data_IF_158896645206
#
_entry.id   IF_158896645206
#
_cell.length_a   1.000
_cell.length_b   1.000
_cell.length_c   1.000
_cell.angle_alpha   90.00
_cell.angle_beta   90.00
_cell.angle_gamma   90.00
#
_symmetry.space_group_name_H-M   'P 1'
#
loop_
_entity.id
_entity.type
_entity.pdbx_description
1 polymer ?
#
# COMPACT_ATOMS: atom_id res chain seq x y z
N UNK A 1 -62.19 54.40 -16.03
CA UNK A 1 -61.11 53.60 -15.81
C UNK A 1 -61.30 52.43 -15.03
N UNK A 2 -61.33 51.51 -15.82
CA UNK A 2 -61.11 49.81 -14.59
C UNK A 2 -59.82 49.56 -15.92
N UNK A 3 -59.10 49.44 -15.02
CA UNK A 3 -57.47 48.73 -15.24
C UNK A 3 -57.60 47.51 -15.10
N UNK A 4 -57.61 46.02 -16.07
CA UNK A 4 -57.33 45.13 -16.10
C UNK A 4 -55.76 44.61 -15.89
N UNK A 5 -55.71 43.38 -15.09
CA UNK A 5 -54.44 42.78 -14.53
C UNK A 5 -54.42 41.71 -15.30
N UNK A 6 -52.78 41.48 -15.79
CA UNK A 6 -52.89 40.07 -16.46
C UNK A 6 -51.98 39.35 -15.70
N UNK A 7 -52.60 38.12 -15.27
CA UNK A 7 -51.40 37.71 -14.24
C UNK A 7 -50.33 36.33 -15.36
N UNK A 8 -49.30 36.28 -15.05
CA UNK A 8 -48.42 35.65 -15.84
C UNK A 8 -47.81 34.45 -14.51
N UNK A 9 -47.98 33.56 -14.94
CA UNK A 9 -47.90 32.59 -14.30
C UNK A 9 -46.29 31.37 -15.07
N UNK A 10 -45.21 32.07 -14.61
CA UNK A 10 -44.16 31.15 -14.67
C UNK A 10 -43.89 29.95 -14.14
N UNK A 11 -43.45 29.17 -15.70
CA UNK A 11 -43.38 27.59 -15.46
C UNK A 11 -41.84 27.91 -14.90
N UNK A 12 -41.83 26.78 -13.71
CA UNK A 12 -40.20 26.71 -12.99
C UNK A 12 -40.00 25.20 -14.19
N UNK A 13 -38.89 25.01 -15.06
CA UNK A 13 -38.60 23.66 -15.43
C UNK A 13 -37.10 23.41 -14.74
N UNK A 14 -37.36 22.57 -13.44
CA UNK A 14 -36.21 22.00 -13.20
C UNK A 14 -35.66 20.87 -13.46
N UNK A 15 -34.81 21.40 -14.46
CA UNK A 15 -33.59 20.17 -15.38
C UNK A 15 -33.13 19.71 -14.01
N UNK A 16 -33.49 18.49 -13.19
CA UNK A 16 -31.93 17.61 -12.27
C UNK A 16 -31.19 16.83 -13.19
N UNK A 17 -29.75 17.40 -13.74
CA UNK A 17 -29.31 16.39 -14.07
C UNK A 17 -28.45 15.66 -12.85
N UNK A 18 -28.65 14.32 -13.62
CA UNK A 18 -28.98 13.26 -12.88
C UNK A 18 -27.15 12.84 -13.13
N UNK A 19 -26.27 12.99 -12.14
CA UNK A 19 -24.91 12.82 -11.88
C UNK A 19 -24.89 11.70 -12.31
N UNK A 20 -24.51 10.48 -12.73
CA UNK A 20 -24.68 9.29 -13.22
C UNK A 20 -23.83 8.37 -11.96
N UNK A 21 -23.70 7.68 -11.06
CA UNK A 21 -23.06 7.18 -9.68
C UNK A 21 -22.16 6.10 -10.80
N UNK A 22 -21.00 6.37 -11.40
CA UNK A 22 -20.05 4.85 -11.59
C UNK A 22 -20.27 3.64 -10.71
N UNK A 23 -21.05 2.46 -11.44
CA UNK A 23 -21.14 1.70 -10.40
C UNK A 23 -19.61 0.83 -9.81
N UNK A 24 -19.07 0.24 -9.02
CA UNK A 24 -18.16 -0.18 -8.67
C UNK A 24 -18.24 -1.71 -8.86
N UNK A 25 -17.34 -2.46 -9.68
CA UNK A 25 -17.39 -3.44 -9.50
C UNK A 25 -16.98 -4.81 -8.73
N UNK A 26 -17.33 -5.87 -8.61
CA UNK A 26 -16.59 -7.09 -7.40
C UNK A 26 -14.86 -6.45 -6.92
N UNK A 27 -14.74 -6.66 -6.05
CA UNK A 27 -13.43 -7.49 -5.05
C UNK A 27 -12.45 -8.09 -6.34
N UNK A 28 -11.85 -7.84 -6.39
CA UNK A 28 -10.72 -8.45 -7.08
C UNK A 28 -9.55 -8.77 -5.86
N UNK A 29 -9.35 -8.61 -5.29
CA UNK A 29 -8.60 -8.48 -4.62
C UNK A 29 -8.26 -9.76 -3.93
N UNK A 30 -7.83 -11.13 -3.30
CA UNK A 30 -8.72 -11.49 -1.74
C UNK A 30 -7.79 -11.89 -0.96
N UNK A 31 -8.60 -11.67 0.58
CA UNK A 31 -7.90 -11.00 1.75
C UNK A 31 -7.15 -10.22 1.70
N UNK A 32 -7.84 -9.00 1.23
CA UNK A 32 -6.94 -7.40 0.85
C UNK A 32 -6.90 -6.97 2.45
N UNK A 33 -7.50 -7.67 3.71
CA UNK A 33 -7.29 -7.36 4.85
C UNK A 33 -6.56 -7.77 5.88
N UNK A 34 -6.17 -8.76 5.22
CA UNK A 34 -4.81 -9.57 6.02
C UNK A 34 -5.30 -10.59 6.74
N UNK A 35 -6.42 -10.72 6.60
CA UNK A 35 -7.35 -11.39 8.21
C UNK A 35 -7.14 -13.06 8.17
N UNK A 36 -7.57 -13.78 6.87
CA UNK A 36 -7.31 -15.08 6.88
C UNK A 36 -5.66 -15.86 6.53
N UNK A 37 -5.19 -16.18 7.94
CA UNK A 37 -3.95 -17.14 8.12
C UNK A 37 -4.40 -18.54 7.90
N UNK A 38 -3.22 -19.59 7.44
CA UNK A 38 -3.11 -20.88 7.64
C UNK A 38 -2.59 -21.12 8.92
N UNK A 39 -2.09 -20.16 9.74
CA UNK A 39 -1.83 -20.62 11.17
C UNK A 39 -1.67 -19.56 12.34
N UNK A 40 -1.30 -19.65 13.51
CA UNK A 40 -0.70 -18.74 14.45
C UNK A 40 0.10 -18.29 14.36
N UNK A 41 -0.02 -16.54 14.01
CA UNK A 41 0.80 -15.50 14.39
C UNK A 41 1.56 -15.29 15.28
N UNK A 42 3.04 -15.28 15.95
CA UNK A 42 3.60 -15.78 16.45
C UNK A 42 4.61 -14.54 17.48
N UNK A 43 5.18 -14.62 15.70
CA UNK A 43 6.62 -13.80 15.43
C UNK A 43 7.07 -13.01 14.47
N UNK A 44 7.87 -12.50 13.87
CA UNK A 44 8.87 -11.96 12.70
C UNK A 44 8.96 -13.71 11.94
N UNK A 45 8.83 -12.84 10.14
CA UNK A 45 9.02 -14.02 9.19
C UNK A 45 7.90 -15.22 9.16
N UNK A 46 6.70 -14.49 9.29
CA UNK A 46 5.31 -15.46 9.27
C UNK A 46 4.29 -15.05 8.06
N UNK A 47 5.08 -13.68 7.76
CA UNK A 47 3.99 -13.64 6.53
C UNK A 47 3.35 -14.68 5.34
N UNK A 48 4.71 -15.56 5.11
CA UNK A 48 3.56 -16.41 4.46
C UNK A 48 2.72 -17.93 4.88
N UNK A 49 2.14 -16.94 6.52
CA UNK A 49 0.98 -17.63 6.88
C UNK A 49 -0.05 -17.22 6.16
N UNK A 50 -0.14 -15.85 5.57
CA UNK A 50 -1.34 -15.14 5.39
C UNK A 50 -1.83 -15.70 3.77
N UNK A 51 -2.58 -15.92 4.18
CA UNK A 51 -3.39 -16.54 2.69
C UNK A 51 -3.49 -16.09 1.19
N UNK A 52 -2.99 -16.17 0.33
CA UNK A 52 -2.86 -15.86 -0.81
C UNK A 52 -1.91 -14.50 -1.27
N UNK A 53 -0.83 -14.29 0.18
CA UNK A 53 -0.54 -13.56 -0.46
C UNK A 53 1.15 -14.22 0.11
N UNK A 54 2.29 -13.31 -0.61
CA UNK A 54 3.60 -13.71 -0.64
C UNK A 54 4.50 -12.43 -0.86
N UNK A 55 6.01 -12.87 -0.10
CA UNK A 55 7.19 -11.84 -0.61
C UNK A 55 7.50 -12.16 -2.39
N UNK A 56 7.74 -10.40 -2.90
CA UNK A 56 8.51 -10.74 -4.03
C UNK A 56 9.61 -11.15 -4.17
N UNK A 57 10.73 -10.21 -2.81
CA UNK A 57 11.91 -10.32 -2.73
C UNK A 57 12.48 -11.51 -1.83
N UNK A 58 13.45 -11.50 -2.04
CA UNK A 58 14.14 -11.87 -0.76
C UNK A 58 13.96 -11.07 0.88
N UNK A 59 13.14 -10.11 0.73
CA UNK A 59 12.89 -9.33 2.00
C UNK A 59 11.60 -10.06 2.62
N UNK A 60 11.34 -9.24 4.00
CA UNK A 60 10.98 -10.45 4.44
C UNK A 60 9.70 -9.45 5.59
N UNK A 61 9.06 -9.22 4.63
CA UNK A 61 7.57 -8.49 4.92
C UNK A 61 6.84 -9.40 6.60
N UNK A 62 6.07 -8.14 7.08
CA UNK A 62 4.90 -8.82 8.57
C UNK A 62 3.64 -9.10 8.26
N UNK A 63 3.28 -10.24 9.11
CA UNK A 63 1.89 -9.64 9.50
C UNK A 63 1.57 -9.63 10.61
N UNK A 64 1.17 -8.71 11.06
CA UNK A 64 0.83 -8.33 12.80
C UNK A 64 -0.67 -9.26 13.04
N UNK A 65 -0.92 -9.50 14.20
CA UNK A 65 -2.13 -10.01 14.75
C UNK A 65 -2.48 -9.63 16.45
N UNK A 66 -3.31 -9.33 16.82
CA UNK A 66 -4.02 -8.76 18.17
C UNK A 66 -3.61 -9.89 18.94
N UNK A 67 -3.36 -11.60 18.57
CA UNK A 67 -3.05 -12.27 19.55
C UNK A 67 -1.70 -12.66 19.34
N UNK A 68 -0.90 -12.13 19.13
CA UNK A 68 0.82 -12.35 18.98
C UNK A 68 1.25 -11.34 19.85
N UNK A 69 2.94 -11.81 20.48
CA UNK A 69 3.40 -10.77 21.45
C UNK A 69 3.57 -9.60 21.49
N UNK A 70 3.45 -8.39 22.30
CA UNK A 70 3.68 -7.18 21.48
C UNK A 70 5.43 -6.85 21.81
N UNK A 71 6.31 -7.82 21.66
CA UNK A 71 7.88 -7.67 21.64
C UNK A 71 8.08 -8.47 20.32
N UNK A 72 7.11 -8.55 19.26
CA UNK A 72 7.51 -8.89 17.91
C UNK A 72 6.28 -8.31 16.97
N UNK A 73 5.34 -8.87 16.93
CA UNK A 73 4.24 -8.33 15.81
C UNK A 73 3.13 -8.54 16.48
N UNK A 74 2.63 -8.46 17.49
CA UNK A 74 1.33 -7.92 18.24
C UNK A 74 1.06 -6.97 17.88
N UNK A 75 -0.38 -6.30 17.97
CA UNK A 75 -1.55 -5.32 18.25
C UNK A 75 -2.09 -4.83 19.31
N UNK A 76 -2.23 -3.71 19.93
CA UNK A 76 -1.59 -2.56 18.88
C UNK A 76 -0.02 -2.41 18.79
N UNK A 77 0.75 -2.80 19.93
CA UNK A 77 2.25 -3.07 20.28
C UNK A 77 2.48 -3.91 19.37
N UNK A 78 3.70 -3.68 18.62
CA UNK A 78 5.04 -4.30 18.27
C UNK A 78 6.33 -3.62 18.11
N UNK A 79 7.22 -3.97 17.27
CA UNK A 79 8.72 -3.71 17.29
C UNK A 79 9.05 -2.53 16.69
N UNK A 80 7.95 -2.53 15.59
CA UNK A 80 7.99 -1.05 14.68
C UNK A 80 7.10 0.00 15.40
N UNK A 81 6.31 -0.04 16.31
CA UNK A 81 5.53 1.24 17.21
C UNK A 81 4.30 0.20 17.73
N UNK A 82 3.21 1.58 17.98
CA UNK A 82 2.08 1.10 18.27
C UNK A 82 0.81 1.79 17.59
N UNK A 83 -0.45 0.78 16.95
CA UNK A 83 -1.73 1.36 16.12
C UNK A 83 -2.34 0.36 16.10
N UNK A 84 -3.74 0.54 16.07
CA UNK A 84 -4.93 -0.34 15.85
C UNK A 84 -4.70 -0.81 14.44
N UNK A 85 -5.37 -2.01 13.73
CA UNK A 85 -5.68 -1.73 12.18
C UNK A 85 -6.41 -0.88 11.64
N UNK A 86 -6.20 -0.69 10.65
CA UNK A 86 -7.56 0.27 9.89
C UNK A 86 -8.90 -0.85 9.92
N UNK A 87 -9.45 -2.16 9.55
CA UNK A 87 -9.90 -2.77 10.07
C UNK A 87 -9.83 -4.09 10.68
N UNK A 88 -10.54 -4.65 11.12
CA UNK A 88 -10.38 -6.01 12.06
C UNK A 88 -9.31 -6.64 13.24
N UNK A 89 -8.62 -7.20 13.16
CA UNK A 89 -7.96 -8.20 13.89
C UNK A 89 -6.30 -8.27 13.07
N UNK A 90 -5.78 -7.79 11.82
CA UNK A 90 -5.01 -8.00 11.89
C UNK A 90 -4.57 -6.92 10.75
N UNK A 91 -3.12 -6.77 10.12
CA UNK A 91 -2.55 -5.97 9.15
C UNK A 91 -1.31 -6.14 8.42
N UNK A 92 -0.74 -6.14 7.36
CA UNK A 92 0.63 -6.32 6.96
C UNK A 92 1.41 -5.18 7.33
N UNK A 93 3.08 -5.10 7.40
CA UNK A 93 3.70 -4.43 7.21
C UNK A 93 4.96 -4.61 6.33
N UNK A 94 5.61 -3.62 5.53
CA UNK A 94 6.73 -3.73 4.76
C UNK A 94 7.69 -2.72 5.36
N UNK A 95 8.83 -2.95 4.94
CA UNK A 95 10.20 -1.97 4.22
C UNK A 95 9.82 -1.07 3.02
N UNK A 96 9.37 -0.24 3.09
CA UNK A 96 9.24 0.94 2.02
C UNK A 96 10.80 1.67 1.74
N UNK A 97 11.64 1.66 2.47
CA UNK A 97 13.09 1.80 2.35
C UNK A 97 13.38 1.37 3.72
N UNK A 98 14.89 1.21 3.36
CA UNK A 98 15.70 0.85 4.40
C UNK A 98 17.00 0.54 4.29
N UNK A 99 18.38 1.49 4.31
CA UNK A 99 19.71 1.80 4.75
C UNK A 99 20.60 0.27 5.30
N UNK A 100 20.84 -0.73 4.39
CA UNK A 100 21.07 -2.24 4.58
C UNK A 100 22.59 -1.87 4.97
N UNK A 101 23.11 -1.36 6.00
CA UNK A 101 24.34 -1.43 6.18
C UNK A 101 25.10 -2.43 7.06
N UNK A 102 26.35 -3.31 6.37
CA UNK A 102 26.66 -4.43 6.16
C UNK A 102 27.54 -4.21 7.18
N UNK A 103 27.55 -4.93 8.48
CA UNK A 103 29.11 -5.12 9.37
C UNK A 103 30.32 -5.57 8.85
N UNK A 104 30.90 -4.67 8.16
CA UNK A 104 32.75 -5.27 7.80
C UNK A 104 33.19 -6.34 9.59
N UNK A 105 32.73 -7.26 9.30
CA UNK A 105 33.77 -8.47 10.10
C UNK A 105 35.02 -8.41 10.36
N UNK A 106 35.96 -7.59 9.29
CA UNK A 106 37.23 -7.22 9.12
C UNK A 106 37.61 -6.29 9.19
N UNK A 107 37.01 -5.01 9.66
CA UNK A 107 37.02 -3.95 9.63
C UNK A 107 38.10 -3.76 10.92
N UNK A 108 39.34 -4.43 11.45
CA UNK A 108 39.99 -4.07 12.12
C UNK A 108 40.66 -2.89 12.25
N UNK A 109 40.41 -1.74 13.65
CA UNK A 109 41.40 -0.83 13.85
C UNK A 109 39.96 0.57 12.74
N UNK A 110 38.85 0.42 12.19
CA UNK A 110 38.39 1.37 12.04
C UNK A 110 37.33 1.76 12.77
N UNK A 111 36.83 3.12 13.37
CA UNK A 111 36.45 3.67 14.07
C UNK A 111 34.63 3.52 13.93
N UNK A 112 34.27 3.23 12.74
CA UNK A 112 32.94 2.66 12.07
C UNK A 112 33.17 1.27 11.42
N UNK A 113 32.89 -0.07 12.25
CA UNK A 113 33.32 -1.41 11.58
C UNK A 113 31.60 -1.61 10.27
N UNK A 114 31.17 -0.59 10.13
CA UNK A 114 30.03 -0.81 8.99
C UNK A 114 30.61 -0.15 7.38
N UNK A 115 30.67 -0.78 6.65
CA UNK A 115 30.62 -0.51 5.05
C UNK A 115 29.44 -0.17 4.48
N UNK A 116 29.19 0.79 3.84
CA UNK A 116 28.42 0.43 2.83
C UNK A 116 27.49 -0.32 2.40
N UNK A 117 26.35 -1.29 2.91
CA UNK A 117 25.88 -2.24 1.95
C UNK A 117 25.24 -1.93 0.78
N UNK A 118 25.80 -2.41 -0.22
CA UNK A 118 25.64 -2.18 -1.68
C UNK A 118 24.90 -1.63 -2.08
N UNK A 119 23.29 -2.13 -1.03
CA UNK A 119 21.86 -1.61 -1.86
C UNK A 119 21.34 -0.98 -0.82
N UNK A 120 20.29 -0.11 -1.30
CA UNK A 120 18.79 -0.03 -0.05
C UNK A 120 18.34 -1.46 -0.07
N UNK A 121 17.37 -1.52 0.86
CA UNK A 121 16.70 -2.88 0.97
C UNK A 121 15.00 -2.30 1.15
N UNK A 122 14.75 -2.90 0.40
CA UNK A 122 13.34 -2.73 0.27
C UNK A 122 12.21 -3.73 -0.22
N UNK A 123 11.02 -4.32 0.70
CA UNK A 123 10.38 -4.94 0.15
C UNK A 123 8.76 -4.80 -0.42
N UNK A 124 8.58 -5.82 -0.87
CA UNK A 124 7.11 -6.10 -1.70
C UNK A 124 6.46 -7.22 -1.29
N UNK A 125 5.28 -6.96 -1.31
CA UNK A 125 4.21 -8.00 -0.99
C UNK A 125 3.07 -7.85 -2.53
N UNK A 126 3.07 -9.20 -3.13
CA UNK A 126 1.40 -9.33 -3.92
C UNK A 126 0.95 -10.57 -3.36
N UNK A 127 0.03 -10.64 -4.59
CA UNK A 127 -1.13 -11.19 -3.95
C UNK A 127 -1.89 -11.54 -5.64
N UNK A 128 -2.07 -12.92 -5.99
CA UNK A 128 -3.04 -12.93 -7.23
C UNK A 128 -4.44 -13.03 -6.80
N UNK A 129 -4.92 -12.20 -8.25
CA UNK A 129 -6.39 -11.55 -8.42
C UNK A 129 -7.17 -13.01 -8.73
N UNK A 130 -8.53 -12.60 -8.50
CA UNK A 130 -9.35 -13.32 -7.86
C UNK A 130 -9.67 -13.75 -9.59
N UNK A 131 -9.68 -12.45 -10.37
CA UNK A 131 -9.74 -13.24 -11.84
C UNK A 131 -8.55 -12.04 -12.57
N UNK A 132 -8.02 -12.46 -14.08
CA UNK A 132 -6.92 -11.48 -14.95
C UNK A 132 -7.92 -10.12 -14.91
N UNK A 133 -7.63 -9.23 -15.01
CA UNK A 133 -7.79 -7.53 -15.77
C UNK A 133 -8.01 -8.01 -17.00
N UNK A 134 -9.33 -7.30 -17.68
CA UNK A 134 -9.64 -7.31 -19.01
C UNK A 134 -8.82 -5.81 -20.05
N UNK A 135 -8.44 -5.81 -21.07
CA UNK A 135 -7.99 -4.93 -21.50
C UNK A 135 -8.69 -3.76 -21.81
N UNK A 136 -8.44 -2.75 -21.92
CA UNK A 136 -9.36 -1.23 -22.11
C UNK A 136 -10.11 -0.71 -21.04
N UNK A 137 -10.35 -1.84 -20.11
CA UNK A 137 -11.00 -1.14 -18.78
C UNK A 137 -10.26 -0.38 -17.67
N UNK A 138 -10.99 0.72 -17.03
CA UNK A 138 -10.79 1.38 -15.88
C UNK A 138 -10.67 0.54 -14.57
N UNK A 139 -9.61 0.75 -13.86
CA UNK A 139 -9.64 -0.12 -13.01
C UNK A 139 -9.11 0.72 -11.55
N UNK A 140 -10.18 0.87 -10.25
CA UNK A 140 -9.70 1.44 -9.23
C UNK A 140 -8.67 0.66 -8.17
N UNK A 141 -7.78 1.42 -7.71
CA UNK A 141 -6.87 0.42 -6.57
C UNK A 141 -6.93 1.49 -5.44
N UNK A 142 -7.07 1.03 -4.41
CA UNK A 142 -6.79 1.99 -3.31
C UNK A 142 -6.43 1.06 -1.89
N UNK A 143 -5.75 1.29 -1.67
CA UNK A 143 -4.66 0.96 0.17
C UNK A 143 -4.54 2.02 1.19
N UNK A 144 -4.60 1.14 2.39
CA UNK A 144 -4.30 2.28 3.56
C UNK A 144 -2.98 1.81 4.51
N UNK A 145 -2.09 2.95 4.60
CA UNK A 145 -0.34 2.65 4.89
C UNK A 145 -0.68 3.66 5.96
N UNK A 146 -0.02 3.25 6.94
CA UNK A 146 0.41 4.03 8.45
C UNK A 146 1.71 4.19 8.23
N UNK A 147 2.91 5.40 8.19
CA UNK A 147 4.13 5.16 9.21
C UNK A 147 4.60 4.36 10.16
N UNK A 148 4.99 3.87 10.80
CA UNK A 148 5.19 3.09 11.57
C UNK A 148 5.91 4.29 12.61
N UNK A 149 5.54 4.04 14.03
CA UNK A 149 5.88 4.95 14.77
C UNK A 149 7.55 5.12 15.55
N UNK A 150 8.06 3.75 15.19
CA UNK A 150 9.64 3.97 15.51
C UNK A 150 11.09 4.35 13.86
N UNK A 151 9.93 4.15 12.86
CA UNK A 151 10.60 4.89 11.77
C UNK A 151 11.31 5.88 11.91
N UNK A 152 12.28 6.38 11.03
CA UNK A 152 13.06 7.54 11.37
C UNK A 152 13.05 8.03 10.00
N UNK A 153 12.70 7.37 8.55
CA UNK A 153 12.39 7.85 7.41
C UNK A 153 10.99 7.93 7.06
N UNK A 154 10.74 8.47 6.08
CA UNK A 154 9.52 8.40 5.46
C UNK A 154 10.19 8.46 4.28
N UNK A 155 8.99 8.18 2.81
CA UNK A 155 9.15 8.32 1.82
C UNK A 155 7.98 8.42 1.13
N UNK A 156 8.51 9.07 -0.98
CA UNK A 156 7.28 9.21 -1.40
C UNK A 156 7.11 7.84 -2.40
N UNK A 157 6.45 7.68 -3.40
CA UNK A 157 6.23 7.00 -4.52
C UNK A 157 6.12 5.34 -3.20
N UNK A 158 5.18 5.33 -2.31
CA UNK A 158 4.24 4.24 -1.99
C UNK A 158 3.07 4.32 -2.85
N UNK A 159 3.18 2.71 -3.64
CA UNK A 159 2.56 2.34 -4.93
C UNK A 159 2.61 1.14 -4.90
N UNK A 160 1.11 0.76 -5.88
CA UNK A 160 1.12 -0.42 -6.42
C UNK A 160 0.90 -1.02 -7.76
N UNK A 161 1.70 -1.88 -8.24
CA UNK A 161 1.80 -2.08 -9.55
C UNK A 161 0.73 -3.80 -10.15
N UNK A 162 0.38 -3.81 -10.77
CA UNK A 162 -0.59 -5.44 -11.53
C UNK A 162 0.26 -5.53 -12.47
N UNK A 163 1.01 -6.87 -12.08
CA UNK A 163 2.20 -7.44 -13.06
C UNK A 163 0.91 -8.84 -13.84
N UNK A 164 1.26 -9.05 -14.83
CA UNK A 164 0.81 -10.07 -15.78
C UNK A 164 1.24 -11.24 -15.32
N UNK A 165 2.03 -11.54 -14.13
CA UNK A 165 2.56 -12.85 -13.97
C UNK A 165 3.40 -12.67 -12.53
N UNK A 166 3.25 -13.76 -11.83
CA UNK A 166 3.88 -13.85 -10.39
C UNK A 166 5.31 -12.94 -10.17
N UNK A 167 5.70 -12.33 -9.47
CA UNK A 167 6.99 -11.58 -9.60
C UNK A 167 7.83 -12.82 -8.74
N UNK A 168 9.40 -13.03 -8.91
CA UNK A 168 10.47 -13.39 -7.31
C UNK A 168 11.70 -13.31 -7.61
N UNK A 169 11.80 -12.28 -7.58
CA UNK A 169 13.65 -11.94 -6.90
C UNK A 169 14.26 -12.39 -6.02
N UNK A 170 15.74 -12.67 -6.68
CA UNK A 170 16.49 -13.31 -6.07
C UNK A 170 17.58 -12.45 -4.97
N UNK A 171 17.00 -10.65 -4.86
CA UNK A 171 17.15 -9.74 -4.05
C UNK A 171 16.51 -9.27 -3.06
N UNK A 172 17.01 -8.19 -2.53
CA UNK A 172 16.50 -7.17 -1.19
C UNK A 172 16.12 -6.03 -2.11
N UNK A 173 16.16 -5.70 -2.92
CA UNK A 173 16.43 -4.33 -3.48
C UNK A 173 15.10 -3.82 -4.42
N UNK A 174 15.03 -2.40 -4.81
CA UNK A 174 14.02 -1.89 -5.47
C UNK A 174 13.86 -2.60 -6.41
N UNK A 175 12.24 -2.66 -6.90
CA UNK A 175 12.08 -2.88 -8.28
C UNK A 175 11.78 -2.49 -9.45
N UNK A 176 12.37 -2.89 -10.79
CA UNK A 176 12.39 -1.71 -11.75
C UNK A 176 10.98 -1.63 -12.22
N UNK A 177 10.43 -2.09 -11.64
CA UNK A 177 8.76 -2.01 -12.34
C UNK A 177 7.95 -0.62 -12.01
N UNK A 178 7.56 -0.37 -12.84
CA UNK A 178 6.53 0.80 -12.97
C UNK A 178 5.47 0.45 -11.59
N UNK A 179 4.54 1.08 -11.15
CA UNK A 179 3.42 1.35 -10.78
C UNK A 179 2.66 2.07 -11.30
N UNK A 180 1.10 1.23 -11.39
CA UNK A 180 -0.26 1.85 -12.01
C UNK A 180 -0.88 3.08 -11.22
N UNK A 181 -0.69 3.00 -9.66
CA UNK A 181 -0.67 4.17 -9.07
C UNK A 181 -0.24 3.95 -7.77
N UNK A 182 0.52 5.31 -7.34
CA UNK A 182 1.40 5.48 -6.30
C UNK A 182 1.19 6.97 -5.92
N UNK A 183 1.99 7.68 -4.73
CA UNK A 183 1.48 9.00 -4.49
C UNK A 183 2.55 9.34 -4.45
N UNK A 184 3.31 10.39 -4.95
CA UNK A 184 4.10 11.45 -4.85
C UNK A 184 4.54 12.07 -3.65
N UNK A 185 3.39 12.23 -2.78
CA UNK A 185 3.72 12.59 -1.53
C UNK A 185 4.20 11.88 -0.71
N UNK A 186 5.43 12.96 0.37
CA UNK A 186 6.14 12.01 1.31
C UNK A 186 5.38 12.18 2.32
N UNK A 187 4.82 10.38 2.93
CA UNK A 187 4.01 10.13 3.95
C UNK A 187 4.66 10.17 5.72
N UNK A 188 5.21 11.15 5.98
CA UNK A 188 5.60 11.41 7.10
C UNK A 188 5.39 11.63 8.52
N UNK A 189 3.75 11.30 8.50
CA UNK A 189 2.92 11.27 10.02
C UNK A 189 2.75 10.04 10.13
N UNK A 190 3.27 9.81 11.26
CA UNK A 190 3.60 8.24 12.24
C UNK A 190 2.44 8.18 13.14
N UNK A 191 1.85 6.68 12.79
CA UNK A 191 0.83 6.44 13.76
C UNK A 191 -0.41 6.33 13.30
N UNK A 192 -0.39 7.24 11.69
CA UNK A 192 -1.85 8.15 11.48
C UNK A 192 -1.68 6.61 9.79
N UNK A 193 -3.40 6.09 9.94
CA UNK A 193 -3.53 5.51 8.59
C UNK A 193 -3.81 6.83 7.57
N UNK A 194 -3.39 6.51 6.47
CA UNK A 194 -3.96 7.35 4.73
C UNK A 194 -3.88 6.41 3.89
N UNK A 195 -4.78 6.80 2.96
CA UNK A 195 -5.22 6.28 2.03
C UNK A 195 -4.64 6.65 0.88
N UNK A 196 -4.12 5.54 -0.11
CA UNK A 196 -3.48 5.55 -1.99
C UNK A 196 -4.34 5.36 -1.99
N UNK A 197 -4.72 5.90 -3.25
CA UNK A 197 -5.85 5.91 -4.38
C UNK A 197 -5.43 6.38 -5.91
N UNK A 198 -6.62 5.60 -6.58
CA UNK A 198 -5.94 5.95 -7.79
C UNK A 198 -7.00 4.78 -9.06
N UNK A 199 -6.73 5.60 -10.42
CA UNK A 199 -7.31 4.71 -11.21
C UNK A 199 -6.76 4.64 -12.46
N UNK A 200 -6.28 3.68 -13.25
CA UNK A 200 -5.60 3.29 -14.42
C UNK A 200 -6.54 1.91 -15.30
N UNK A 201 -5.99 2.37 -16.45
CA UNK A 201 -6.32 1.78 -17.84
C UNK A 201 -5.41 0.36 -18.26
N UNK A 202 -6.25 -0.93 -18.03
CA UNK A 202 -5.48 -2.04 -17.77
C UNK A 202 -4.91 -2.36 -19.51
N UNK A 203 -4.26 -3.28 -19.28
CA UNK A 203 -3.50 -3.83 -20.52
C UNK A 203 -4.21 -5.52 -21.32
N UNK A 204 -4.37 -6.07 -19.74
CA UNK A 204 -5.68 -6.79 -19.98
C UNK A 204 -5.00 -8.43 -19.77
N UNK A 205 -3.91 -8.29 -19.27
CA UNK A 205 -2.99 -9.71 -18.78
C UNK A 205 -2.87 -9.78 -17.13
N UNK A 206 -2.92 -8.75 -16.47
CA UNK A 206 -2.76 -8.61 -15.45
C UNK A 206 -3.24 -9.40 -14.20
N UNK A 207 -2.53 -10.25 -13.61
CA UNK A 207 -2.84 -11.61 -12.76
C UNK A 207 -2.44 -11.58 -11.20
N UNK A 208 -1.27 -10.50 -10.96
CA UNK A 208 -1.00 -10.04 -9.77
C UNK A 208 -1.39 -8.89 -9.15
N UNK A 209 -1.54 -8.52 -7.81
CA UNK A 209 -1.37 -6.82 -7.65
C UNK A 209 0.09 -6.74 -6.38
N UNK A 210 0.98 -5.94 -6.93
CA UNK A 210 1.81 -6.09 -5.96
C UNK A 210 2.14 -4.75 -5.18
N UNK A 211 2.58 -4.29 -4.06
CA UNK A 211 2.23 -3.20 -3.30
C UNK A 211 3.81 -3.09 -2.80
N UNK A 212 4.76 -1.58 -2.91
CA UNK A 212 5.79 -1.06 -1.97
C UNK A 212 6.42 -0.04 -3.00
N UNK A 213 7.32 0.18 -2.75
CA UNK A 213 7.87 1.61 -3.52
C UNK A 213 8.10 1.64 -4.86
N UNK A 214 7.83 2.39 -5.58
CA UNK A 214 7.74 2.35 -6.97
C UNK A 214 7.62 3.94 -6.70
N UNK A 215 8.50 4.62 -8.57
CA UNK A 215 9.78 4.08 -9.27
C UNK A 215 10.75 3.94 -8.35
N UNK A 216 11.71 2.94 -8.57
CA UNK A 216 13.14 2.35 -8.13
C UNK A 216 14.06 3.87 -7.82
N UNK A 217 13.74 4.72 -9.10
CA UNK A 217 14.63 5.38 -9.03
C UNK A 217 14.12 6.71 -9.19
N UNK A 218 14.29 8.23 -8.09
CA UNK A 218 13.48 9.33 -8.33
C UNK A 218 12.38 9.42 -7.21
N UNK A 219 11.90 8.89 -6.20
CA UNK A 219 11.49 8.66 -4.94
C UNK A 219 12.47 9.67 -4.08
N UNK A 220 11.60 10.27 -3.14
CA UNK A 220 12.12 11.29 -2.50
C UNK A 220 12.32 10.24 -0.66
N UNK A 221 13.30 10.62 -0.01
CA UNK A 221 13.32 9.79 1.44
C UNK A 221 13.52 11.28 2.25
N UNK A 222 12.70 10.74 3.28
CA UNK A 222 12.99 12.39 4.42
C UNK A 222 13.00 11.51 5.99
N UNK A 223 14.40 12.31 6.06
CA UNK A 223 14.67 12.30 7.83
C UNK A 223 13.50 12.82 8.64
N UNK A 224 12.91 12.33 9.68
CA UNK A 224 11.99 12.68 10.48
C UNK A 224 12.34 12.49 11.65
N UNK A 225 13.52 12.42 12.28
CA UNK A 225 13.91 11.94 13.79
C UNK A 225 15.20 12.86 14.42
N UNK A 226 15.51 13.81 15.21
CA UNK A 226 16.78 14.01 15.68
C UNK A 226 17.22 13.27 16.52
N UNK A 227 18.87 12.81 16.72
CA UNK A 227 19.49 11.76 17.61
C UNK A 227 19.28 10.04 17.22
N UNK A 228 19.31 9.17 17.97
CA UNK A 228 19.26 7.69 17.36
C UNK A 228 18.69 7.61 15.99
N UNK A 229 19.02 6.74 14.87
CA UNK A 229 18.75 6.73 13.48
C UNK A 229 19.10 4.99 13.38
N UNK A 230 18.04 4.58 13.28
CA UNK A 230 17.70 2.94 12.80
C UNK A 230 17.97 3.35 11.25
N UNK A 231 17.81 4.11 10.42
CA UNK A 231 17.97 4.18 8.98
C UNK A 231 17.05 3.27 8.48
N UNK A 232 15.56 3.59 8.45
CA UNK A 232 14.28 3.02 8.21
C UNK A 232 13.11 3.85 7.65
N UNK A 233 12.30 3.51 6.70
CA UNK A 233 10.66 3.85 6.40
C UNK A 233 10.34 2.90 6.44
N UNK A 234 9.30 2.16 7.78
CA UNK A 234 8.78 1.11 7.76
C UNK A 234 7.42 1.93 7.85
N UNK A 235 6.16 1.03 7.22
CA UNK A 235 4.75 1.14 6.85
C UNK A 235 4.07 -0.47 7.26
N UNK A 236 2.98 -0.20 7.80
CA UNK A 236 1.81 -0.55 8.05
C UNK A 236 0.84 -1.02 6.66
N UNK A 237 0.09 -1.74 6.36
CA UNK A 237 -0.66 -1.72 5.12
C UNK A 237 -1.72 -2.59 5.61
N UNK A 238 -3.09 -2.21 4.89
CA UNK A 238 -4.39 -3.06 5.22
C UNK A 238 -5.16 -2.22 4.14
N UNK A 239 -6.71 -3.15 4.33
CA UNK A 239 -7.55 -3.03 3.18
C UNK A 239 -6.94 -2.88 1.71
N UNK A 240 -6.68 -3.15 1.27
CA UNK A 240 -5.75 -3.57 -0.06
C UNK A 240 -7.33 -4.05 -1.39
N UNK A 241 -7.66 -3.12 -1.80
CA UNK A 241 -8.86 -3.20 -3.06
C UNK A 241 -8.53 -3.18 -4.20
N UNK A 242 -8.92 -3.90 -5.31
CA UNK A 242 -9.15 -3.76 -6.94
C UNK A 242 -10.30 -4.16 -7.39
N UNK A 243 -11.33 -2.66 -8.03
CA UNK A 243 -12.48 -2.84 -8.67
C UNK A 243 -12.22 -2.28 -9.93
N UNK A 244 -13.05 -3.36 -10.63
CA UNK A 244 -13.67 -2.40 -12.18
C UNK A 244 -14.36 -0.89 -11.78
N UNK A 245 -13.79 -0.11 -12.73
CA UNK A 245 -14.84 1.37 -12.56
C UNK A 245 -16.15 0.65 -13.70
N UNK A 246 -17.15 0.85 -13.11
CA UNK A 246 -17.97 0.12 -14.57
C UNK A 246 -18.95 1.90 -15.29
N UNK A 247 -18.72 2.05 -16.04
CA UNK A 247 -19.14 2.86 -16.58
C UNK A 247 -20.96 3.08 -16.57
N UNK A 248 -21.44 3.96 -15.61
CA UNK A 248 -22.45 4.21 -15.60
C UNK A 248 -23.32 3.99 -17.17
N UNK A 249 -23.61 3.04 -17.62
CA UNK A 249 -24.84 3.33 -19.33
C UNK A 249 -25.93 3.51 -18.52
N UNK A 250 -26.20 4.90 -18.45
CA UNK A 250 -27.24 5.51 -18.54
C UNK A 250 -29.01 5.26 -19.57
N UNK A 251 -29.31 4.45 -18.52
CA UNK A 251 -30.75 3.81 -19.51
C UNK A 251 -31.60 5.60 -19.91
#
# INVERSE_FOLDING_TARGET
MLTRSVALTFNLIVVHALLGQASVGRELVPNGSFEEVSGTVKTWDQFPLVTGWSNVTLGISEVFDRGAPSKSVGIPENDYGSIEPKNGDRYSGFFAWKDDKRYNMYAEGLQDPVADGWNVYAEYIQVELREPLEEDKTYAISFWVALAQHSDRAVSAIGAYCSPFPLAFQHRKFLAESADVYTEAILDQRGEWVEISGTFVAYGEETHLIIGTFPYVGFDTKKIVEGPDNQYAYYYVDQVSLKEVVPDLGN
#
